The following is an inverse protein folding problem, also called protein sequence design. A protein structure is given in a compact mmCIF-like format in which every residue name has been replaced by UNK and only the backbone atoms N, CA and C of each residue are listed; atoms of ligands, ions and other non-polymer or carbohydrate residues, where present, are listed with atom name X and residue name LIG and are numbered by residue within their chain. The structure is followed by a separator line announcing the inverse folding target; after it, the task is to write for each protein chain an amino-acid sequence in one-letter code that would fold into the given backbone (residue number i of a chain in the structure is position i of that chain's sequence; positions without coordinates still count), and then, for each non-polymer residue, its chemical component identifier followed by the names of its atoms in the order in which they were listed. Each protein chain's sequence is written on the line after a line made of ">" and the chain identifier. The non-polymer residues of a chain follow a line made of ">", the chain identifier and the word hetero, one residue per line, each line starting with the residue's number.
data_IF_222245361852
#
_entry.id   IF_222245361852
#
_cell.length_a   1.000
_cell.length_b   1.000
_cell.length_c   1.000
_cell.angle_alpha   90.00
_cell.angle_beta   90.00
_cell.angle_gamma   90.00
#
_symmetry.space_group_name_H-M   'P 1'
#
loop_
_entity.id
_entity.type
_entity.pdbx_description
1 polymer ?
#
# COMPACT_ATOMS: atom_id res chain seq x y z
N UNK A 1 9.83 -18.99 2.14
CA UNK A 1 8.29 -18.25 0.83
C UNK A 1 8.04 -17.12 1.37
N UNK A 2 7.88 -16.38 0.34
CA UNK A 2 7.26 -14.69 0.86
C UNK A 2 5.59 -15.35 0.97
N UNK A 3 5.02 -15.28 1.49
CA UNK A 3 3.94 -15.23 1.08
C UNK A 3 3.11 -13.77 1.21
N UNK A 4 1.79 -13.92 0.06
CA UNK A 4 1.68 -12.77 -0.82
C UNK A 4 0.10 -13.14 -0.45
N UNK A 5 -0.51 -12.20 -0.07
CA UNK A 5 -2.26 -12.21 0.30
C UNK A 5 -2.95 -10.58 -0.90
N UNK A 6 -4.39 -10.99 -1.14
CA UNK A 6 -4.84 -9.61 -1.13
C UNK A 6 -5.47 -8.82 0.41
N UNK A 7 -5.27 -7.49 0.58
CA UNK A 7 -5.53 -6.69 1.48
C UNK A 7 -6.67 -7.18 1.60
N UNK A 8 -7.25 -7.26 2.60
CA UNK A 8 -8.95 -7.17 3.03
C UNK A 8 -9.44 -6.05 2.59
N UNK A 9 -8.91 -4.61 3.18
CA UNK A 9 -9.12 -3.51 2.57
C UNK A 9 -7.99 -1.95 2.48
N UNK A 10 -7.71 -1.68 1.52
CA UNK A 10 -7.41 -0.31 1.07
C UNK A 10 -7.78 0.79 0.86
N UNK A 11 -7.36 1.95 1.35
CA UNK A 11 -7.79 3.24 1.03
C UNK A 11 -6.42 4.13 0.88
N UNK A 12 -6.26 5.05 -0.35
CA UNK A 12 -5.84 5.79 -0.52
C UNK A 12 -5.83 7.52 0.17
N UNK A 13 -5.77 7.84 1.04
CA UNK A 13 -5.62 9.50 1.25
C UNK A 13 -5.27 10.11 -0.03
N UNK A 14 -5.80 11.18 -0.26
CA UNK A 14 -5.57 12.62 -1.23
C UNK A 14 -4.62 13.09 -1.45
N UNK A 15 -4.07 13.19 -2.55
CA UNK A 15 -2.69 13.52 -2.71
C UNK A 15 -1.99 14.96 -2.95
N UNK A 16 -2.85 15.43 -1.37
CA UNK A 16 -2.64 17.08 -0.88
C UNK A 16 -1.33 17.57 -0.26
N UNK A 17 -0.34 18.21 -1.15
CA UNK A 17 0.74 18.75 -0.28
C UNK A 17 2.14 17.59 -0.52
N UNK A 18 1.95 16.55 -0.03
CA UNK A 18 3.20 15.53 -0.22
C UNK A 18 4.34 15.57 -1.57
N UNK A 19 3.08 15.41 -2.66
CA UNK A 19 3.74 15.61 -3.83
C UNK A 19 4.70 16.34 -4.44
N UNK A 20 4.82 17.69 -3.15
CA UNK A 20 5.61 19.33 -3.95
C UNK A 20 6.79 18.41 -3.69
N UNK A 21 6.85 17.31 -2.87
CA UNK A 21 8.32 17.22 -2.21
C UNK A 21 8.66 15.53 -2.90
N UNK A 22 8.10 15.21 -4.12
CA UNK A 22 8.63 13.98 -5.37
C UNK A 22 8.21 12.82 -3.73
N UNK A 23 6.87 12.78 -3.03
CA UNK A 23 7.00 11.90 -2.56
C UNK A 23 5.49 11.58 -2.73
N UNK A 24 5.38 9.51 -2.66
CA UNK A 24 4.06 9.31 -2.61
C UNK A 24 3.31 8.94 -2.22
N UNK A 25 2.09 8.92 -2.51
CA UNK A 25 0.59 8.88 -1.71
C UNK A 25 0.49 8.53 -0.15
N UNK A 26 0.12 8.44 0.62
CA UNK A 26 0.02 7.72 1.55
C UNK A 26 -1.62 6.32 1.28
N UNK A 27 -0.69 5.36 1.43
CA UNK A 27 -2.03 4.22 1.62
C UNK A 27 -2.16 3.75 3.07
N UNK A 28 -3.68 3.51 3.27
CA UNK A 28 -4.10 2.85 4.12
C UNK A 28 -4.24 1.69 3.66
N UNK A 29 -3.99 0.55 4.76
CA UNK A 29 -4.04 -0.83 4.14
C UNK A 29 -4.29 -2.09 5.64
N UNK A 30 -5.09 -3.00 5.07
CA UNK A 30 -6.02 -3.76 6.31
C UNK A 30 -5.34 -4.64 5.58
N UNK A 31 -4.24 -5.64 6.45
CA UNK A 31 -3.85 -6.95 5.96
C UNK A 31 -4.77 -8.26 5.86
N UNK A 32 -4.69 -8.73 4.67
CA UNK A 32 -5.81 -9.82 4.47
C UNK A 32 -5.50 -11.26 5.22
N UNK A 33 -4.34 -11.58 6.13
CA UNK A 33 -4.28 -12.34 7.41
C UNK A 33 -4.71 -11.65 8.46
N UNK A 34 -4.43 -10.86 8.89
CA UNK A 34 -4.27 -10.37 10.50
C UNK A 34 -5.25 -9.81 10.33
N UNK A 35 -5.78 -9.26 9.59
CA UNK A 35 -6.83 -7.71 9.66
C UNK A 35 -6.11 -6.50 10.24
N UNK A 36 -4.95 -6.27 10.29
CA UNK A 36 -4.27 -5.30 11.48
C UNK A 36 -3.85 -4.14 10.08
N UNK A 37 -4.91 -3.18 10.22
CA UNK A 37 -4.36 -1.57 9.29
C UNK A 37 -3.19 -1.15 9.97
N UNK A 38 -2.50 -1.06 8.52
CA UNK A 38 -1.41 0.17 8.48
C UNK A 38 -1.48 1.08 7.78
N UNK A 39 -0.94 1.96 8.03
CA UNK A 39 -0.32 2.78 7.09
C UNK A 39 0.83 3.19 6.26
N UNK A 40 1.21 2.79 4.96
CA UNK A 40 2.38 3.56 4.34
C UNK A 40 2.28 4.11 3.36
N UNK A 41 3.74 5.17 3.07
CA UNK A 41 3.55 5.57 2.22
C UNK A 41 4.52 4.73 0.66
N UNK A 42 3.65 4.97 -0.28
CA UNK A 42 3.97 3.42 -1.18
C UNK A 42 4.90 5.10 -2.28
N UNK A 43 6.03 4.72 -2.35
CA UNK A 43 6.88 5.14 -4.03
C UNK A 43 6.19 5.64 -5.22
N UNK A 44 5.70 6.24 -5.52
CA UNK A 44 5.32 6.51 -6.83
C UNK A 44 5.99 5.43 -8.41
N UNK A 45 7.09 4.40 -7.69
CA UNK A 45 6.99 3.25 -8.65
C UNK A 45 6.17 2.04 -8.56
N UNK A 46 6.51 1.60 -9.94
CA UNK A 46 5.36 0.07 -9.43
C UNK A 46 6.24 -0.90 -8.62
N UNK A 47 5.79 -0.67 -7.20
CA UNK A 47 5.95 -1.84 -6.29
C UNK A 47 4.50 -2.37 -5.58
N UNK A 48 4.64 -3.33 -6.40
CA UNK A 48 3.13 -4.21 -6.18
C UNK A 48 2.82 -4.50 -4.71
N UNK A 49 3.47 -4.41 -3.80
CA UNK A 49 2.91 -5.22 -2.36
C UNK A 49 3.86 -4.55 -1.45
N UNK A 50 3.11 -3.84 0.00
CA UNK A 50 3.10 -3.69 0.88
C UNK A 50 3.36 -5.01 2.23
N UNK A 51 4.67 -4.80 2.82
CA UNK A 51 4.34 -5.83 4.11
C UNK A 51 4.11 -5.38 5.21
N UNK A 52 3.29 -6.35 6.15
CA UNK A 52 2.36 -6.23 6.93
C UNK A 52 3.39 -6.28 7.90
N UNK A 53 3.53 -4.96 9.05
CA UNK A 53 4.46 -4.92 9.96
C UNK A 53 4.41 -5.57 10.80
N UNK A 54 3.06 -6.24 11.38
CA UNK A 54 2.45 -7.31 12.47
C UNK A 54 2.83 -8.86 11.83
N UNK A 55 1.97 -9.58 10.98
CA UNK A 55 2.36 -10.81 10.19
C UNK A 55 3.64 -10.77 9.65
N UNK A 56 3.81 -10.09 9.02
CA UNK A 56 5.24 -10.23 7.92
C UNK A 56 4.93 -10.45 6.30
N UNK A 57 3.65 -10.78 6.00
CA UNK A 57 2.88 -11.28 5.09
C UNK A 57 2.89 -9.82 3.79
N UNK A 58 3.05 -9.71 2.83
CA UNK A 58 2.74 -9.08 1.74
C UNK A 58 1.69 -9.11 1.43
N UNK A 59 1.21 -7.63 1.09
CA UNK A 59 -0.25 -7.71 1.01
C UNK A 59 -0.14 -6.70 -0.85
N UNK A 60 -0.93 -7.32 -1.82
CA UNK A 60 -0.31 -7.15 -2.85
C UNK A 60 -1.39 -6.39 -3.24
N UNK A 61 -1.16 -4.68 -3.69
CA UNK A 61 -2.02 -3.85 -3.57
C UNK A 61 -2.32 -4.10 -5.15
N UNK A 62 -3.37 -4.05 -5.48
CA UNK A 62 -4.23 -3.93 -7.17
C UNK A 62 -4.15 -2.20 -7.52
N UNK A 63 -2.90 -1.84 -7.95
CA UNK A 63 -3.35 0.00 -7.65
C UNK A 63 -2.72 -0.33 -9.72
N UNK A 64 -3.49 -0.46 -10.20
CA UNK A 64 -3.30 0.18 -12.09
C UNK A 64 -3.15 1.50 -11.87
N UNK A 65 -1.87 1.96 -12.12
CA UNK A 65 -1.74 3.39 -12.06
C UNK A 65 -1.47 3.75 -13.66
N UNK A 66 -2.77 4.10 -14.26
CA UNK A 66 -3.29 4.31 -15.59
C UNK A 66 -3.14 6.08 -15.48
N UNK A 67 -1.25 6.08 -16.33
CA UNK A 67 -0.60 6.99 -16.62
C UNK A 67 -1.05 7.41 -17.42
N UNK A 68 -1.85 9.11 -17.56
CA UNK A 68 -2.67 9.68 -18.45
C UNK A 68 -1.43 10.54 -19.36
#
# INVERSE_FOLDING_TARGET
>A
MIETVRPHDFNGYNMSLAQIFGRGPMLHVTCGKCRTSFSKRVPMVDQPGLRCPECGVVNIIPIVIKGG
#
